data_IF_498244385713
#
_entry.id   IF_498244385713
#
_cell.length_a   1.000
_cell.length_b   1.000
_cell.length_c   1.000
_cell.angle_alpha   90.00
_cell.angle_beta   90.00
_cell.angle_gamma   90.00
#
_symmetry.space_group_name_H-M   'P 1'
#
loop_
_entity.id
_entity.type
_entity.pdbx_description
1 polymer ?
#
# COMPACT_ATOMS: atom_id res chain seq x y z
N UNK A 1 -0.41 10.57 -13.53
CA UNK A 1 -1.60 10.51 -12.66
C UNK A 1 -1.24 10.41 -10.83
N UNK A 2 -1.50 10.64 -10.16
CA UNK A 2 -1.43 10.57 -9.09
C UNK A 2 -2.02 9.22 -8.29
N UNK A 3 -1.39 8.19 -7.03
CA UNK A 3 -1.58 7.65 -6.31
C UNK A 3 -1.30 8.56 -4.57
N UNK A 4 -2.76 8.77 -4.36
CA UNK A 4 -2.73 8.90 -3.21
C UNK A 4 -3.22 7.84 -2.17
N UNK A 5 -2.40 7.92 -1.05
CA UNK A 5 -2.57 6.72 0.14
C UNK A 5 -3.41 8.01 1.44
N UNK A 6 -4.44 6.88 1.82
CA UNK A 6 -5.37 7.34 2.79
C UNK A 6 -5.32 6.27 4.02
N UNK A 7 -4.95 7.17 5.48
CA UNK A 7 -5.62 6.76 6.49
C UNK A 7 -7.32 6.76 6.94
N UNK A 8 -7.80 5.52 6.99
CA UNK A 8 -9.20 5.43 7.18
C UNK A 8 -9.18 4.81 8.81
N UNK A 9 -9.50 5.51 10.01
CA UNK A 9 -9.32 5.05 10.81
C UNK A 9 -10.61 3.82 11.31
N UNK A 10 -10.08 2.98 12.29
CA UNK A 10 -10.77 1.75 12.14
C UNK A 10 -11.64 2.12 13.58
N UNK A 11 -12.54 3.19 13.84
CA UNK A 11 -12.81 3.24 15.41
C UNK A 11 -14.65 3.08 15.27
N UNK A 12 -15.22 3.18 16.20
CA UNK A 12 -16.68 2.62 16.54
C UNK A 12 -17.28 3.88 15.88
N UNK A 13 -16.90 5.23 16.34
CA UNK A 13 -17.36 6.32 15.63
C UNK A 13 -17.82 6.62 14.31
N UNK A 14 -16.70 6.03 13.32
CA UNK A 14 -16.76 6.13 12.30
C UNK A 14 -17.24 4.55 11.57
N UNK A 15 -16.96 3.38 12.13
CA UNK A 15 -17.69 1.76 11.58
C UNK A 15 -18.72 2.09 11.94
N UNK A 16 -19.91 2.27 12.55
CA UNK A 16 -20.90 2.10 13.02
C UNK A 16 -22.19 3.34 13.10
N UNK A 17 -21.30 4.79 12.37
CA UNK A 17 -22.02 5.98 12.35
C UNK A 17 -23.02 5.13 10.85
N UNK A 18 -24.50 5.59 10.46
CA UNK A 18 -24.89 5.06 9.48
C UNK A 18 -24.32 5.64 7.87
N UNK A 19 -23.90 6.69 7.90
CA UNK A 19 -23.77 7.02 7.24
C UNK A 19 -21.85 6.92 6.40
N UNK A 20 -20.91 5.94 7.19
CA UNK A 20 -19.87 5.33 6.75
C UNK A 20 -20.03 4.80 5.36
N UNK A 21 -18.49 5.77 4.86
CA UNK A 21 -18.73 5.68 3.69
C UNK A 21 -18.22 3.85 2.87
N UNK A 22 -17.58 3.68 4.10
CA UNK A 22 -16.61 2.12 3.72
C UNK A 22 -17.36 0.84 4.14
N UNK A 23 -18.50 1.14 4.54
CA UNK A 23 -19.35 0.51 5.42
C UNK A 23 -19.84 -1.24 4.29
N UNK A 24 -19.93 -0.87 3.21
CA UNK A 24 -20.41 -2.01 1.75
C UNK A 24 -18.82 -2.88 2.51
N UNK A 25 -17.77 -1.66 1.83
CA UNK A 25 -16.08 -2.81 1.90
C UNK A 25 -15.85 -2.97 2.90
N UNK A 26 -16.02 -2.65 3.94
CA UNK A 26 -15.74 -3.27 5.18
C UNK A 26 -16.05 -5.03 5.59
N UNK A 27 -18.41 -4.97 5.05
CA UNK A 27 -18.40 -6.21 5.19
C UNK A 27 -17.63 -7.21 3.85
N UNK A 28 -17.30 -6.58 3.19
CA UNK A 28 -16.83 -7.53 1.90
C UNK A 28 -15.45 -7.65 2.79
N UNK A 29 -14.69 -6.85 3.37
CA UNK A 29 -13.51 -7.51 3.84
C UNK A 29 -13.52 -8.75 4.54
N UNK A 30 -14.52 -8.24 5.80
CA UNK A 30 -14.84 -9.49 6.54
C UNK A 30 -15.23 -10.57 6.64
N UNK A 31 -15.95 -10.58 4.98
CA UNK A 31 -16.78 -11.48 4.54
C UNK A 31 -14.82 -12.36 4.22
N UNK A 32 -14.62 -12.11 3.09
CA UNK A 32 -12.77 -12.53 2.48
C UNK A 32 -12.04 -12.75 3.88
N UNK A 33 -11.80 -12.44 5.04
CA UNK A 33 -11.20 -12.69 6.06
C UNK A 33 -11.60 -13.93 6.95
N UNK A 34 -13.39 -14.13 7.32
CA UNK A 34 -13.88 -15.03 7.71
C UNK A 34 -13.39 -16.57 6.31
N UNK A 35 -13.95 -16.59 5.25
CA UNK A 35 -13.16 -17.64 4.23
C UNK A 35 -12.15 -17.88 4.29
N UNK A 36 -11.32 -17.18 4.28
CA UNK A 36 -9.63 -17.43 4.92
C UNK A 36 -9.55 -17.43 6.08
N UNK A 37 -10.58 -17.95 6.87
CA UNK A 37 -10.43 -18.32 8.48
C UNK A 37 -9.54 -17.55 9.18
N UNK A 38 -9.71 -15.96 8.65
CA UNK A 38 -8.72 -15.43 9.43
C UNK A 38 -9.90 -14.15 10.73
N UNK A 39 -9.52 -13.52 11.34
CA UNK A 39 -10.30 -12.81 11.80
C UNK A 39 -11.00 -11.41 11.21
N UNK A 40 -12.13 -10.90 11.70
CA UNK A 40 -12.75 -9.87 10.72
C UNK A 40 -11.42 -8.45 11.15
N UNK A 41 -11.91 -7.41 10.52
CA UNK A 41 -11.18 -6.15 10.31
C UNK A 41 -11.01 -5.62 11.74
N UNK A 42 -10.54 -5.39 12.44
CA UNK A 42 -10.20 -4.60 13.95
C UNK A 42 -10.85 -3.56 13.81
N UNK A 43 -12.23 -3.09 14.27
CA UNK A 43 -12.72 -2.23 14.95
C UNK A 43 -12.60 -1.13 16.75
N UNK A 44 -11.95 -0.39 16.72
CA UNK A 44 -11.32 -0.28 17.67
C UNK A 44 -12.93 0.71 18.38
N UNK A 45 -13.37 0.50 19.96
CA UNK A 45 -14.35 1.28 20.36
C UNK A 45 -13.33 2.61 20.71
N UNK A 46 -12.32 3.14 21.10
CA UNK A 46 -11.52 4.69 21.17
C UNK A 46 -10.26 3.88 20.66
N UNK A 47 -9.42 4.96 19.99
CA UNK A 47 -7.96 4.58 20.32
C UNK A 47 -7.50 6.38 20.14
N UNK A 48 -7.14 6.87 21.11
CA UNK A 48 -6.62 7.95 21.86
C UNK A 48 -5.90 8.39 20.47
N UNK A 49 -6.39 10.07 20.31
CA UNK A 49 -5.78 10.87 19.18
C UNK A 49 -6.49 10.48 17.90
N UNK A 50 -7.42 9.70 17.40
CA UNK A 50 -7.86 9.34 16.38
C UNK A 50 -9.55 9.98 16.53
N UNK A 51 -10.15 10.88 15.55
CA UNK A 51 -11.33 11.85 15.83
C UNK A 51 -12.10 10.58 14.93
N UNK A 52 -12.06 9.51 13.95
CA UNK A 52 -12.77 8.77 12.70
C UNK A 52 -12.19 9.69 10.97
N UNK A 53 -11.61 10.73 11.43
CA UNK A 53 -10.95 11.59 10.36
C UNK A 53 -10.16 10.70 9.60
N UNK A 54 -10.53 10.82 7.94
CA UNK A 54 -9.85 9.80 7.19
C UNK A 54 -8.47 11.30 6.46
N UNK A 55 -7.06 10.75 6.49
CA UNK A 55 -6.53 11.54 6.41
C UNK A 55 -5.30 10.84 5.69
N UNK A 56 -4.61 12.08 4.47
CA UNK A 56 -3.50 11.73 3.57
C UNK A 56 -2.41 11.35 4.30
N UNK A 57 -1.40 10.66 3.83
CA UNK A 57 -0.68 9.40 4.66
C UNK A 57 1.16 10.21 3.90
N UNK A 58 0.48 9.81 2.56
CA UNK A 58 1.94 9.68 1.18
C UNK A 58 1.12 9.94 0.10
N UNK A 59 1.62 10.40 -1.13
CA UNK A 59 1.20 10.78 -2.66
C UNK A 59 2.90 10.35 -3.22
N UNK A 60 2.27 9.95 -4.28
CA UNK A 60 3.10 9.32 -5.49
C UNK A 60 2.57 9.58 -6.85
N UNK A 61 4.03 9.67 -7.50
CA UNK A 61 3.75 9.30 -9.15
C UNK A 61 2.90 7.74 -9.14
N UNK A 62 1.81 7.74 -10.59
CA UNK A 62 1.99 6.01 -10.91
C UNK A 62 2.74 5.73 -10.72
N UNK A 63 3.52 5.58 -11.88
CA UNK A 63 4.59 5.01 -12.70
C UNK A 63 5.70 4.68 -11.29
N UNK A 64 5.90 5.53 -9.99
CA UNK A 64 6.77 5.40 -9.12
C UNK A 64 6.60 4.74 -8.24
N UNK A 65 5.50 4.03 -8.65
CA UNK A 65 4.78 2.63 -7.52
C UNK A 65 5.39 1.09 -8.26
N UNK A 66 5.49 1.08 -9.90
CA UNK A 66 6.08 -0.25 -10.44
C UNK A 66 7.47 -0.02 -10.19
N UNK A 67 8.25 1.38 -10.03
CA UNK A 67 9.92 1.06 -9.73
C UNK A 67 10.21 0.27 -8.95
N UNK A 68 9.19 0.62 -7.70
CA UNK A 68 9.54 0.00 -6.61
C UNK A 68 8.53 -1.41 -6.49
N UNK A 69 7.91 -2.12 -7.35
CA UNK A 69 7.46 -3.21 -7.75
C UNK A 69 8.53 -3.90 -8.33
N UNK A 70 8.78 -3.37 -9.29
CA UNK A 70 9.65 -3.83 -10.08
C UNK A 70 11.38 -4.27 -9.13
N UNK A 71 11.78 -3.50 -8.18
CA UNK A 71 12.95 -3.90 -7.22
C UNK A 71 12.48 -4.56 -6.35
N UNK A 72 11.27 -5.30 -5.90
CA UNK A 72 10.78 -6.07 -5.03
C UNK A 72 10.88 -7.20 -5.84
N UNK A 73 10.16 -7.32 -6.92
CA UNK A 73 9.92 -8.94 -7.79
C UNK A 73 11.48 -9.45 -8.13
N UNK A 74 12.24 -8.49 -9.00
CA UNK A 74 13.29 -8.84 -9.20
C UNK A 74 14.56 -9.08 -7.59
N UNK A 75 14.25 -8.47 -6.53
CA UNK A 75 15.05 -8.89 -5.46
C UNK A 75 14.51 -10.59 -4.70
N UNK A 76 13.04 -10.12 -4.94
CA UNK A 76 12.46 -11.76 -4.29
C UNK A 76 12.93 -13.10 -5.59
N UNK A 77 12.80 -12.83 -6.33
CA UNK A 77 13.34 -13.87 -7.32
C UNK A 77 14.65 -14.44 -7.60
N UNK A 78 15.70 -13.24 -6.82
CA UNK A 78 17.04 -13.72 -6.43
C UNK A 78 17.65 -12.57 -8.02
N UNK A 79 17.26 -12.03 -8.60
CA UNK A 79 17.72 -11.18 -9.67
C UNK A 79 18.78 -10.32 -9.43
N UNK A 80 19.42 -9.59 -10.14
CA UNK A 80 20.22 -8.18 -9.98
C UNK A 80 19.05 -7.10 -10.16
N UNK A 81 19.29 -6.33 -8.73
CA UNK A 81 19.02 -5.13 -8.69
C UNK A 81 19.00 -4.07 -9.19
N UNK A 82 18.73 -3.50 -10.53
CA UNK A 82 19.76 -2.25 -11.49
C UNK A 82 19.02 -1.38 -11.55
N UNK A 83 19.35 0.21 -10.87
CA UNK A 83 18.22 1.22 -11.50
C UNK A 83 18.34 1.19 -12.50
N UNK A 84 17.08 1.69 -12.95
CA UNK A 84 16.59 2.19 -14.79
C UNK A 84 15.53 3.65 -14.59
N UNK A 85 16.64 4.14 -15.55
CA UNK A 85 15.77 5.28 -16.30
C UNK A 85 14.09 5.34 -16.32
N UNK A 86 13.84 4.03 -17.35
CA UNK A 86 12.63 4.03 -18.02
C UNK A 86 12.41 2.48 -17.12
N UNK A 87 10.96 2.01 -17.13
CA UNK A 87 10.39 0.92 -17.11
C UNK A 87 10.52 0.08 -18.31
N UNK A 88 10.14 0.72 -18.91
CA UNK A 88 9.84 -0.15 -20.18
C UNK A 88 8.67 -1.57 -20.44
N UNK A 89 9.16 -2.32 -21.48
CA UNK A 89 8.39 -3.88 -21.03
C UNK A 89 8.83 -4.62 -20.27
N UNK A 90 9.82 -4.39 -19.26
CA UNK A 90 10.87 -5.04 -18.43
C UNK A 90 9.56 -5.57 -16.93
N UNK A 91 9.04 -4.99 -16.61
CA UNK A 91 8.42 -5.06 -15.62
C UNK A 91 6.87 -5.81 -16.33
N UNK A 92 6.55 -5.59 -17.13
CA UNK A 92 5.14 -6.29 -17.99
C UNK A 92 6.28 -8.14 -17.88
N UNK A 93 7.09 -8.02 -18.68
CA UNK A 93 7.72 -8.98 -18.82
C UNK A 93 7.76 -9.64 -17.26
N UNK A 94 8.74 -9.21 -16.22
CA UNK A 94 8.93 -9.77 -14.78
C UNK A 94 7.49 -9.88 -14.85
N UNK A 95 6.50 -9.35 -14.33
CA UNK A 95 4.81 -9.62 -14.06
C UNK A 95 4.69 -11.27 -14.68
N UNK A 96 4.72 -11.27 -16.10
CA UNK A 96 4.50 -12.38 -16.92
C UNK A 96 5.41 -13.55 -16.69
N UNK A 97 6.75 -13.42 -16.55
CA UNK A 97 7.38 -14.81 -16.22
C UNK A 97 7.36 -15.23 -14.41
N UNK A 98 7.02 -14.32 -13.89
CA UNK A 98 7.27 -14.85 -12.44
C UNK A 98 5.61 -14.36 -11.69
N UNK A 99 4.70 -14.58 -12.74
CA UNK A 99 3.08 -14.43 -12.19
C UNK A 99 2.61 -14.86 -10.83
N UNK A 100 3.10 -16.24 -10.59
CA UNK A 100 2.68 -16.95 -9.16
C UNK A 100 3.55 -16.69 -8.19
N UNK A 101 4.72 -15.71 -8.05
CA UNK A 101 5.46 -14.83 -6.91
C UNK A 101 4.87 -13.52 -7.03
N UNK A 102 4.44 -12.66 -7.61
CA UNK A 102 3.86 -11.50 -8.36
C UNK A 102 2.40 -11.58 -7.18
N UNK A 103 1.42 -12.77 -7.69
CA UNK A 103 0.02 -12.75 -6.85
C UNK A 103 0.19 -13.05 -5.38
N UNK A 104 1.89 -13.25 -4.62
CA UNK A 104 1.68 -13.74 -3.91
C UNK A 104 2.33 -12.66 -2.53
N UNK A 105 2.69 -11.55 -3.12
CA UNK A 105 3.16 -9.99 -2.64
C UNK A 105 1.89 -9.40 -2.59
N UNK A 106 1.91 -8.13 -1.59
CA UNK A 106 1.44 -7.71 -1.19
C UNK A 106 1.68 -6.26 -1.45
N UNK A 107 2.88 -5.78 -1.83
CA UNK A 107 2.87 -4.67 -2.85
C UNK A 107 3.01 -5.26 -4.08
N UNK A 108 2.96 -6.14 -4.61
CA UNK A 108 2.79 -6.22 -6.28
C UNK A 108 1.77 -6.31 -6.89
N UNK A 109 1.09 -7.60 -5.82
CA UNK A 109 -0.58 -8.23 -6.24
C UNK A 109 -1.45 -7.08 -5.45
N UNK A 110 -1.05 -6.28 -5.97
CA UNK A 110 -2.74 -5.00 -5.50
C UNK A 110 -3.26 -3.96 -6.32
N UNK A 111 -4.33 -3.40 -6.24
CA UNK A 111 -4.48 -1.87 -7.17
C UNK A 111 -3.89 -0.76 -6.98
N UNK A 112 -3.84 0.15 -7.81
CA UNK A 112 -2.40 0.96 -7.53
C UNK A 112 -3.13 1.92 -7.80
N UNK A 113 -4.34 2.54 -7.68
CA UNK A 113 -5.39 3.64 -7.45
C UNK A 113 -6.71 2.86 -6.98
N UNK A 114 -6.82 1.49 -6.40
CA UNK A 114 -7.91 1.48 -5.62
C UNK A 114 -7.51 -0.01 -4.76
N UNK A 115 -8.46 -0.14 -3.49
CA UNK A 115 -8.24 -1.51 -2.80
C UNK A 115 -7.73 -0.74 -1.60
N UNK A 116 -7.37 -1.88 -0.92
CA UNK A 116 -6.67 -1.59 0.80
C UNK A 116 -5.91 -2.23 1.53
N UNK A 117 -5.14 -2.05 2.14
CA UNK A 117 -4.58 -2.95 3.35
C UNK A 117 -5.21 -2.68 4.65
N UNK A 118 -5.71 -4.24 5.22
CA UNK A 118 -6.69 -4.15 6.57
C UNK A 118 -4.87 -3.96 7.80
N UNK A 119 -5.27 -3.38 8.77
CA UNK A 119 -4.11 -3.90 9.81
C UNK A 119 -4.31 -5.77 10.43
N UNK A 120 -4.38 -6.61 9.59
CA UNK A 120 -4.80 -7.95 10.25
C UNK A 120 -3.41 -8.77 9.62
N UNK A 121 -3.12 -9.59 10.09
CA UNK A 121 -1.82 -10.50 9.38
C UNK A 121 -2.21 -11.34 8.67
N UNK A 122 -1.96 -11.71 7.48
CA UNK A 122 -2.14 -12.94 6.63
C UNK A 122 -0.86 -12.73 5.65
N UNK A 123 -0.79 -13.84 5.06
CA UNK A 123 0.39 -14.56 4.52
C UNK A 123 0.42 -13.59 2.72
N UNK A 124 -0.55 -13.70 2.55
CA UNK A 124 -1.03 -13.49 0.79
C UNK A 124 -1.98 -13.09 0.52
N UNK A 125 -2.46 -11.69 -0.41
CA UNK A 125 -3.29 -11.21 -1.00
C UNK A 125 -4.32 -12.08 -1.11
N UNK A 126 -5.73 -11.44 -0.25
CA UNK A 126 -6.95 -12.60 -0.41
C UNK A 126 -7.68 -11.92 -1.60
N UNK A 127 -7.95 -12.90 -2.87
CA UNK A 127 -8.56 -12.07 -4.18
C UNK A 127 -9.45 -13.74 -4.63
N UNK A 128 -10.98 -12.67 -4.78
CA UNK A 128 -12.15 -13.45 -4.90
C UNK A 128 -12.80 -12.38 -5.61
N UNK A 129 -13.80 -12.90 -6.43
CA UNK A 129 -14.71 -12.24 -7.62
C UNK A 129 -15.08 -10.74 -6.95
N UNK A 130 -15.68 -10.61 -5.88
CA UNK A 130 -16.23 -9.53 -5.17
C UNK A 130 -15.47 -8.66 -5.21
N UNK A 131 -14.16 -9.02 -4.42
CA UNK A 131 -12.82 -7.92 -4.63
C UNK A 131 -12.44 -7.58 -5.97
N UNK A 132 -11.96 -8.34 -6.57
CA UNK A 132 -11.82 -8.35 -7.96
C UNK A 132 -12.55 -7.18 -9.01
N UNK A 133 -14.21 -7.47 -8.65
CA UNK A 133 -15.39 -6.57 -9.13
C UNK A 133 -14.89 -4.91 -8.62
N UNK A 134 -14.09 -4.69 -7.36
CA UNK A 134 -13.97 -3.69 -6.63
C UNK A 134 -12.72 -3.12 -6.61
N UNK A 135 -12.25 -3.46 -5.51
CA UNK A 135 -10.82 -2.55 -4.81
C UNK A 135 -9.67 -3.57 -5.49
N UNK A 136 -9.74 -4.47 -5.98
CA UNK A 136 -8.98 -5.55 -6.40
C UNK A 136 -8.42 -6.83 -4.80
N UNK A 137 -7.38 -7.00 -5.16
CA UNK A 137 -7.30 -7.73 -4.07
C UNK A 137 -6.50 -7.06 -2.27
N UNK A 138 -7.30 -7.74 -1.52
CA UNK A 138 -7.27 -7.22 -0.13
C UNK A 138 -6.07 -7.43 0.36
N UNK A 139 -4.96 -6.44 0.78
CA UNK A 139 -3.71 -6.72 1.19
C UNK A 139 -3.91 -6.72 3.01
N UNK A 140 -2.85 -7.10 3.67
CA UNK A 140 -2.57 -6.90 4.94
C UNK A 140 -0.99 -5.60 4.93
N UNK A 141 -1.45 -4.75 5.79
CA UNK A 141 -0.52 -4.06 6.68
C UNK A 141 0.56 -4.90 6.82
N UNK A 142 0.53 -5.33 7.90
CA UNK A 142 1.54 -6.00 8.59
C UNK A 142 2.46 -6.70 7.63
N UNK A 143 2.20 -7.61 6.86
CA UNK A 143 2.86 -8.27 5.39
C UNK A 143 3.49 -7.27 4.42
N UNK A 144 2.54 -6.39 4.17
CA UNK A 144 3.28 -5.18 3.23
C UNK A 144 4.47 -4.26 3.73
N UNK A 145 4.15 -4.29 5.47
CA UNK A 145 5.18 -3.94 6.22
C UNK A 145 6.77 -4.87 5.81
N UNK A 146 6.70 -6.33 6.27
CA UNK A 146 7.68 -6.77 5.66
C UNK A 146 8.35 -7.31 4.20
N UNK A 147 7.62 -6.41 3.38
CA UNK A 147 7.76 -6.78 2.20
C UNK A 147 8.66 -5.32 1.81
N UNK A 148 8.57 -4.47 2.67
CA UNK A 148 9.10 -2.98 2.32
C UNK A 148 10.43 -3.64 2.89
N UNK A 149 10.74 -3.69 4.54
CA UNK A 149 11.99 -4.19 4.72
C UNK A 149 12.64 -4.68 4.06
N UNK A 150 11.99 -5.76 3.68
CA UNK A 150 12.60 -6.76 2.64
C UNK A 150 13.43 -6.23 1.50
N UNK A 151 12.76 -5.21 0.83
CA UNK A 151 13.14 -4.84 -0.64
C UNK A 151 14.06 -3.60 0.06
N UNK A 152 13.73 -2.34 1.46
CA UNK A 152 14.96 -1.51 1.51
C UNK A 152 16.07 -1.58 1.08
N UNK A 153 17.07 -2.60 1.67
CA UNK A 153 18.60 -2.56 1.50
C UNK A 153 18.62 -2.45 0.22
N UNK A 154 17.95 -3.06 -1.09
CA UNK A 154 18.41 -3.02 -2.01
C UNK A 154 18.25 -1.76 -2.69
N UNK A 155 17.50 -0.68 -2.28
CA UNK A 155 17.54 0.29 -2.84
C UNK A 155 18.01 1.52 -1.81
N UNK A 156 18.72 0.88 -0.89
CA UNK A 156 20.04 2.24 -0.36
C UNK A 156 18.73 2.44 1.02
N UNK A 157 17.88 2.16 1.36
CA UNK A 157 17.57 2.28 2.81
C UNK A 157 17.51 1.06 3.79
N UNK A 158 18.27 2.29 5.04
CA UNK A 158 17.98 1.06 6.02
C UNK A 158 16.69 1.52 6.90
N UNK A 159 15.81 0.06 6.92
CA UNK A 159 14.63 0.01 7.19
C UNK A 159 14.60 0.18 8.86
N UNK A 160 16.03 0.06 9.86
CA UNK A 160 15.83 0.50 11.13
C UNK A 160 16.03 1.95 11.46
N UNK A 161 16.18 2.64 10.57
CA UNK A 161 16.48 4.01 10.84
C UNK A 161 16.26 4.67 9.45
N UNK A 162 15.03 4.82 8.49
CA UNK A 162 14.87 5.06 7.49
C UNK A 162 14.77 6.89 7.15
N UNK A 163 14.93 7.61 6.37
CA UNK A 163 15.39 8.85 6.10
C UNK A 163 13.25 9.25 6.95
N UNK A 164 13.65 10.66 6.49
CA UNK A 164 12.14 11.39 7.20
C UNK A 164 10.75 11.38 5.65
N UNK A 165 10.01 10.65 5.63
CA UNK A 165 9.16 10.71 5.20
C UNK A 165 8.73 11.55 3.94
N UNK A 166 7.90 11.59 2.71
CA UNK A 166 7.71 13.18 2.11
C UNK A 166 6.45 13.41 2.56
N UNK A 167 6.34 14.75 2.94
CA UNK A 167 5.15 15.71 3.01
C UNK A 167 4.13 15.22 2.58
N UNK A 168 2.81 14.73 3.09
CA UNK A 168 1.35 14.40 2.38
C UNK A 168 1.20 15.23 1.75
N UNK A 169 0.35 14.96 0.53
CA UNK A 169 0.05 15.99 -0.12
C UNK A 169 -1.37 16.85 0.97
N UNK A 170 -1.30 18.14 0.48
CA UNK A 170 -2.32 18.80 1.51
C UNK A 170 -4.08 18.73 1.06
N UNK A 171 -4.21 18.49 -0.08
CA UNK A 171 -5.81 17.87 -0.32
C UNK A 171 -5.98 16.47 -1.59
N UNK A 172 -6.89 16.25 -1.46
CA UNK A 172 -6.78 15.05 -2.45
C UNK A 172 -6.76 15.37 -3.69
N UNK A 173 -5.36 14.72 -4.81
CA UNK A 173 -5.58 15.17 -6.07
C UNK A 173 -6.40 14.28 -6.77
N UNK A 174 -6.97 15.70 -8.10
CA UNK A 174 -7.86 15.10 -8.80
C UNK A 174 -7.66 13.61 -10.00
N UNK A 175 -8.20 12.84 -10.55
CA UNK A 175 -7.81 11.76 -11.00
C UNK A 175 -6.93 11.76 -12.32
N UNK A 176 -6.60 12.92 -12.83
CA UNK A 176 -6.22 13.39 -13.68
C UNK A 176 -4.96 14.53 -13.45
N UNK A 177 -4.90 14.85 -12.20
CA UNK A 177 -3.92 15.73 -11.53
C UNK A 177 -2.73 14.96 -11.68
N UNK A 178 -1.24 15.60 -12.38
CA UNK A 178 -0.07 14.96 -12.03
C UNK A 178 0.31 15.25 -10.04
N UNK A 179 0.89 14.18 -9.89
CA UNK A 179 1.71 14.05 -8.89
C UNK A 179 3.13 15.31 -8.32
N UNK A 180 2.39 15.72 -7.13
CA UNK A 180 3.66 16.64 -7.31
C UNK A 180 4.60 16.62 -7.02
N UNK A 181 5.85 16.83 -8.15
CA UNK A 181 6.90 16.05 -8.02
C UNK A 181 7.46 16.35 -6.92
N UNK A 182 8.36 15.44 -6.53
CA UNK A 182 8.78 14.74 -4.92
C UNK A 182 10.29 15.63 -5.21
N UNK A 183 10.64 16.05 -4.73
CA UNK A 183 12.53 16.49 -4.40
C UNK A 183 12.99 14.98 -4.37
N UNK A 184 13.18 14.66 -4.90
CA UNK A 184 14.19 13.26 -5.31
C UNK A 184 15.56 13.76 -4.73
N UNK A 185 15.60 12.35 -3.70
CA UNK A 185 17.12 12.60 -3.29
C UNK A 185 18.18 12.24 -4.66
N UNK A 186 19.26 12.61 -4.08
CA UNK A 186 20.02 12.49 -5.21
C UNK A 186 20.66 10.53 -5.88
N UNK A 187 19.96 9.48 -5.04
CA UNK A 187 19.96 8.09 -5.45
C UNK A 187 19.82 7.91 -6.49
N UNK A 188 19.98 6.68 -7.10
CA UNK A 188 19.58 6.22 -8.39
C UNK A 188 17.97 5.85 -8.62
N UNK A 189 17.81 5.50 -6.93
CA UNK A 189 16.59 4.87 -6.68
C UNK A 189 15.60 5.86 -6.09
N UNK A 190 15.99 6.73 -6.35
CA UNK A 190 14.94 7.95 -5.59
C UNK A 190 13.32 7.84 -6.02
N UNK A 191 12.89 7.24 -6.76
CA UNK A 191 11.51 6.98 -7.18
C UNK A 191 11.31 6.08 -6.23
N UNK A 192 11.25 4.83 -6.31
CA UNK A 192 11.45 3.91 -5.33
C UNK A 192 11.54 4.31 -4.39
N UNK A 193 12.31 4.80 -3.56
CA UNK A 193 13.03 5.09 -2.23
C UNK A 193 11.64 6.28 -1.79
N UNK A 194 10.92 7.24 -2.86
CA UNK A 194 9.62 7.63 -2.32
C UNK A 194 8.72 7.06 -1.48
N UNK A 195 8.19 6.36 -2.80
CA UNK A 195 7.17 5.71 -2.93
C UNK A 195 7.41 4.40 -1.35
N UNK A 196 8.69 4.04 -1.32
CA UNK A 196 8.90 3.44 -0.11
C UNK A 196 8.47 4.15 1.21
N UNK A 197 9.15 4.89 1.28
CA UNK A 197 9.07 6.08 2.45
C UNK A 197 7.25 6.32 2.59
N UNK A 198 6.61 6.57 1.52
CA UNK A 198 4.91 6.66 1.81
C UNK A 198 4.29 5.42 2.51
N UNK A 199 4.45 4.19 1.24
CA UNK A 199 4.24 2.97 1.97
C UNK A 199 4.66 2.81 3.23
N UNK A 200 5.62 3.19 3.85
CA UNK A 200 6.25 2.36 5.07
C UNK A 200 5.71 3.39 5.83
N UNK A 201 5.38 4.67 5.95
CA UNK A 201 5.13 5.48 6.62
C UNK A 201 3.21 4.68 6.79
N UNK A 202 2.94 4.66 5.87
CA UNK A 202 1.08 4.20 5.96
C UNK A 202 1.15 3.04 6.65
N UNK A 203 1.87 2.16 6.33
CA UNK A 203 2.02 0.76 6.89
C UNK A 203 2.17 0.82 8.58
N UNK A 204 2.98 1.76 8.82
CA UNK A 204 3.76 1.30 10.38
C UNK A 204 2.54 2.73 10.66
N UNK A 205 1.98 3.62 10.32
CA UNK A 205 0.72 4.33 11.22
C UNK A 205 -0.57 3.44 10.87
N UNK A 206 -0.85 2.38 10.23
CA UNK A 206 -2.13 1.31 9.93
C UNK A 206 -1.56 0.60 11.42
N UNK A 207 -0.51 0.29 11.68
CA UNK A 207 -0.19 -0.74 12.38
C UNK A 207 -0.49 -0.16 14.14
N UNK A 208 0.00 0.73 14.45
CA UNK A 208 0.30 1.87 15.62
C UNK A 208 -1.14 2.57 15.64
N UNK A 209 -1.84 2.74 14.53
CA UNK A 209 -3.47 3.19 15.13
C UNK A 209 -4.11 2.97 14.82
N UNK A 210 -4.30 1.63 14.43
CA UNK A 210 -5.30 0.76 13.94
C UNK A 210 -6.56 1.27 12.69
N UNK A 211 -5.99 1.57 11.67
CA UNK A 211 -6.36 2.13 10.93
C UNK A 211 -6.47 1.07 9.32
N UNK A 212 -7.01 1.23 8.65
CA UNK A 212 -6.97 0.77 7.14
C UNK A 212 -6.37 1.47 6.25
N UNK A 213 -5.21 0.94 5.03
CA UNK A 213 -4.50 2.02 4.35
C UNK A 213 -5.61 1.72 2.63
N UNK A 214 -6.19 2.97 2.22
CA UNK A 214 -6.44 3.19 0.71
C UNK A 214 -5.96 3.92 0.10
N UNK A 215 -6.32 3.39 -1.40
CA UNK A 215 -5.79 3.86 -2.53
C UNK A 215 -6.74 4.91 -3.03
N UNK A 216 -6.39 6.27 -3.52
CA UNK A 216 -6.97 6.96 -4.48
C UNK A 216 -6.66 7.66 -5.46
#
# INVERSE_FOLDING_TARGET
MACDLWLVPLVDVLCHTPDNPFAEELAQYDKALAEAGLPPVPVYQYMPGLSGDVAPVAGFDYDALHFLRRAYLLQVCGLPVTPVDELGGDYEQLLEMFESTAQQSHLVWHYDHAGAYVPVDFPHPLSNDELLAGGGPLGSSQTLLRELQYVAPVIGIDPANPPAAPAPPPAPTELEEPAVPAPYDPSPFARERHVWLGLHTAATRSLAQGSMIVFS
#
